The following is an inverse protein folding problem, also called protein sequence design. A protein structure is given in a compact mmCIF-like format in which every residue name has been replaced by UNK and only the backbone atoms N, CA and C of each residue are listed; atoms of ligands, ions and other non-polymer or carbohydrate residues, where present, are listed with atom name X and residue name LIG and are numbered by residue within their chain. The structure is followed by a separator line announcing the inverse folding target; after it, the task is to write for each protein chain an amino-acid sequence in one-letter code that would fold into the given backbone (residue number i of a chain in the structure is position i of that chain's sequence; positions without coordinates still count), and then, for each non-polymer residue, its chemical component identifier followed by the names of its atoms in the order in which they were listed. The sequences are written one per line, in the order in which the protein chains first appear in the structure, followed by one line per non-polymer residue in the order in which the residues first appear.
data_IF_299153365312
#
_entry.id   IF_299153365312
#
_cell.length_a   1.000
_cell.length_b   1.000
_cell.length_c   1.000
_cell.angle_alpha   90.00
_cell.angle_beta   90.00
_cell.angle_gamma   90.00
#
_symmetry.space_group_name_H-M   'P 1'
#
loop_
_entity.id
_entity.type
_entity.pdbx_description
1 polymer ?
#
# COMPACT_ATOMS: atom_id res chain seq x y z
N UNK A 1 -10.89 -22.04 13.30
CA UNK A 1 -10.50 -21.83 12.37
C UNK A 1 -10.02 -20.56 11.87
N UNK A 2 -8.51 -20.51 10.52
CA UNK A 2 -7.85 -19.02 10.48
C UNK A 2 -9.19 -18.66 9.76
N UNK A 3 -9.13 -16.93 9.72
CA UNK A 3 -9.52 -16.35 8.83
C UNK A 3 -8.62 -16.40 7.75
N UNK A 4 -9.19 -15.98 6.67
CA UNK A 4 -8.69 -15.45 5.33
C UNK A 4 -9.09 -14.09 4.78
N UNK A 5 -8.25 -13.45 4.83
CA UNK A 5 -8.77 -11.88 4.39
C UNK A 5 -7.83 -11.65 3.24
N UNK A 6 -8.70 -11.24 2.04
CA UNK A 6 -8.25 -10.40 1.10
C UNK A 6 -7.73 -9.26 0.96
N UNK A 7 -6.22 -8.96 0.23
CA UNK A 7 -5.88 -7.73 0.34
C UNK A 7 -5.10 -7.71 -1.41
N UNK A 8 -4.36 -6.25 -1.26
CA UNK A 8 -3.71 -6.02 -2.61
C UNK A 8 -2.30 -5.73 -1.38
N UNK A 9 -1.34 -6.25 -2.27
CA UNK A 9 0.30 -5.93 -2.19
C UNK A 9 0.53 -4.91 -3.14
N UNK A 10 1.99 -4.63 -2.61
CA UNK A 10 2.78 -3.93 -3.36
C UNK A 10 4.02 -4.67 -4.19
N UNK A 11 3.79 -3.88 -5.30
CA UNK A 11 5.31 -4.71 -5.88
C UNK A 11 6.17 -4.23 -5.29
N UNK A 12 7.38 -5.26 -4.72
CA UNK A 12 8.53 -4.40 -4.56
C UNK A 12 9.39 -3.58 -5.06
N UNK A 13 9.25 -3.69 -6.33
CA UNK A 13 9.53 -2.12 -7.44
C UNK A 13 9.01 -1.05 -6.62
N UNK A 14 7.66 -1.11 -6.69
CA UNK A 14 7.35 0.19 -5.96
C UNK A 14 7.90 0.42 -4.57
N UNK A 15 7.76 -1.01 -3.50
CA UNK A 15 8.57 -0.30 -2.24
C UNK A 15 9.46 0.30 -2.33
N UNK A 16 10.82 -0.36 -3.47
CA UNK A 16 11.78 0.35 -3.84
C UNK A 16 12.03 1.91 -3.85
N UNK A 17 10.93 1.90 -4.81
CA UNK A 17 10.76 3.19 -5.47
C UNK A 17 10.33 4.32 -4.52
N UNK A 18 9.37 3.82 -3.36
CA UNK A 18 8.96 4.69 -2.06
C UNK A 18 9.96 5.26 -1.44
N UNK A 19 10.68 3.79 -0.83
CA UNK A 19 11.97 3.67 0.20
C UNK A 19 13.21 4.68 -0.35
N UNK A 20 13.68 4.64 -1.79
CA UNK A 20 14.45 5.24 -2.35
C UNK A 20 14.30 6.93 -2.56
N UNK A 21 13.20 7.28 -2.23
CA UNK A 21 12.97 8.51 -2.20
C UNK A 21 12.46 9.06 -1.55
N UNK A 22 13.16 8.83 -0.07
CA UNK A 22 12.92 9.34 1.14
C UNK A 22 13.76 10.09 1.54
N UNK A 23 13.39 11.59 2.24
CA UNK A 23 14.54 12.51 2.35
C UNK A 23 14.61 12.92 3.65
N UNK A 24 15.76 12.68 4.26
CA UNK A 24 15.41 13.02 5.97
C UNK A 24 16.51 14.67 5.85
N UNK A 25 15.73 15.41 6.79
CA UNK A 25 15.84 16.96 6.70
C UNK A 25 16.10 16.94 8.48
N UNK A 26 16.12 18.50 8.73
CA UNK A 26 15.95 18.63 10.53
C UNK A 26 14.47 18.76 10.91
N UNK A 27 13.20 19.06 9.63
CA UNK A 27 12.40 18.91 10.32
C UNK A 27 11.19 17.68 9.62
N UNK A 28 12.11 16.32 9.59
CA UNK A 28 11.86 15.07 9.49
C UNK A 28 11.66 14.19 8.07
N UNK A 29 11.26 13.70 7.79
CA UNK A 29 11.11 12.81 7.08
C UNK A 29 9.80 12.50 5.65
N UNK A 30 10.30 13.19 4.36
CA UNK A 30 9.25 13.26 3.72
C UNK A 30 9.83 12.67 2.04
N UNK A 31 8.50 11.80 1.41
CA UNK A 31 8.70 11.75 0.10
C UNK A 31 9.13 12.74 -1.38
N UNK A 32 10.06 12.08 -1.85
CA UNK A 32 10.11 12.93 -2.98
C UNK A 32 10.02 12.51 -4.35
N UNK A 33 9.09 11.30 -4.56
CA UNK A 33 8.70 10.61 -5.55
C UNK A 33 8.29 11.48 -6.31
N UNK A 34 8.85 11.06 -7.83
CA UNK A 34 9.02 11.38 -9.30
C UNK A 34 6.71 11.59 -9.61
N UNK A 35 6.13 12.91 -9.47
CA UNK A 35 4.53 12.93 -9.85
C UNK A 35 4.93 12.07 -11.01
N UNK A 36 5.10 11.61 -11.93
CA UNK A 36 4.87 10.69 -13.04
C UNK A 36 4.85 9.55 -12.31
N UNK A 37 5.64 8.50 -11.51
CA UNK A 37 5.80 7.56 -10.70
C UNK A 37 4.25 7.70 -9.78
N UNK A 38 4.03 8.64 -9.38
CA UNK A 38 3.21 8.85 -8.48
C UNK A 38 1.81 8.54 -9.05
N UNK A 39 1.77 9.31 -10.10
CA UNK A 39 0.60 8.86 -10.99
C UNK A 39 0.23 7.93 -11.21
N UNK A 40 1.49 7.01 -11.80
CA UNK A 40 1.38 5.54 -12.25
C UNK A 40 0.83 4.69 -11.09
N UNK A 41 1.27 5.12 -9.92
CA UNK A 41 1.19 4.31 -8.75
C UNK A 41 -0.49 4.21 -8.22
N UNK A 42 -0.62 5.26 -7.88
CA UNK A 42 -2.28 5.71 -7.93
C UNK A 42 -3.19 5.28 -8.85
N UNK A 43 -2.49 4.97 -9.94
CA UNK A 43 -4.11 4.50 -11.06
C UNK A 43 -3.63 3.25 -10.77
N UNK A 44 -2.40 2.32 -11.09
CA UNK A 44 -2.39 1.01 -10.42
C UNK A 44 -3.44 1.07 -9.19
N UNK A 45 -3.03 1.44 -7.85
CA UNK A 45 -3.86 1.24 -6.63
C UNK A 45 -5.45 1.58 -6.82
N UNK A 46 -5.90 2.32 -7.84
CA UNK A 46 -7.46 2.80 -7.83
C UNK A 46 -7.89 0.66 -8.84
N UNK A 47 -6.97 0.67 -9.81
CA UNK A 47 -7.64 -0.40 -10.40
C UNK A 47 -7.11 -1.82 -9.51
N UNK A 48 -6.41 -1.66 -8.64
CA UNK A 48 -6.12 -3.07 -8.06
C UNK A 48 -7.34 -3.30 -6.64
N UNK A 49 -7.26 -1.73 -5.88
CA UNK A 49 -8.21 -1.93 -4.80
C UNK A 49 -9.80 -2.47 -5.34
N UNK A 50 -10.24 -1.74 -6.72
CA UNK A 50 -11.35 -2.15 -7.26
C UNK A 50 -11.79 -3.59 -6.87
N UNK A 51 -10.82 -4.40 -7.00
CA UNK A 51 -11.17 -5.35 -7.49
C UNK A 51 -11.48 -6.36 -5.82
N UNK A 52 -11.01 -5.59 -4.59
CA UNK A 52 -11.15 -5.73 -3.52
C UNK A 52 -12.83 -5.51 -3.02
N UNK A 53 -12.99 -4.60 -3.49
CA UNK A 53 -14.49 -3.69 -3.63
C UNK A 53 -15.91 -4.61 -4.54
N UNK A 54 -15.33 -4.59 -5.21
CA UNK A 54 -16.16 -5.93 -6.46
C UNK A 54 -16.91 -6.73 -6.01
N UNK A 55 -15.74 -7.71 -5.12
CA UNK A 55 -16.28 -8.61 -3.84
C UNK A 55 -16.52 -8.49 -2.92
N UNK A 56 -16.82 -7.10 -2.77
CA UNK A 56 -17.86 -6.55 -0.95
C UNK A 56 -16.70 -6.90 0.24
N UNK A 57 -15.51 -6.77 -0.17
CA UNK A 57 -14.29 -6.52 0.87
C UNK A 57 -13.85 -5.26 1.27
N UNK A 58 -12.92 -5.18 2.43
CA UNK A 58 -12.31 -4.06 2.30
C UNK A 58 -11.28 -3.56 1.31
N UNK A 59 -10.73 -2.09 1.14
CA UNK A 59 -9.77 -1.96 0.58
C UNK A 59 -9.02 -1.82 1.33
N UNK A 60 -8.01 -2.75 1.77
CA UNK A 60 -6.75 -3.35 2.48
C UNK A 60 -5.47 -3.43 1.52
N UNK A 61 -4.20 -2.51 1.89
CA UNK A 61 -3.17 -3.08 1.20
C UNK A 61 -2.30 -3.09 2.31
N UNK A 62 -1.56 -4.30 1.87
CA UNK A 62 -0.32 -4.83 2.71
C UNK A 62 1.09 -4.18 2.75
N UNK A 63 1.91 -3.76 3.19
CA UNK A 63 2.79 -3.84 3.10
C UNK A 63 4.61 -3.70 4.03
N UNK A 64 5.58 -3.69 3.66
CA UNK A 64 6.49 -4.08 4.58
C UNK A 64 6.64 -2.61 5.34
N UNK A 65 7.24 -3.10 6.77
CA UNK A 65 6.63 -2.40 7.97
C UNK A 65 7.49 -0.93 8.00
N UNK A 66 8.58 -0.37 6.77
CA UNK A 66 9.27 0.53 7.08
C UNK A 66 8.38 1.61 5.74
N UNK A 67 7.77 1.11 4.68
CA UNK A 67 7.04 1.83 3.63
C UNK A 67 5.19 1.68 4.43
N UNK A 68 4.97 1.23 4.62
CA UNK A 68 3.74 1.62 5.73
C UNK A 68 3.30 3.21 5.64
N UNK A 69 4.11 3.67 6.41
CA UNK A 69 3.99 5.30 6.78
C UNK A 69 3.90 5.94 5.47
N UNK A 70 4.71 5.81 4.73
CA UNK A 70 4.83 6.75 3.50
C UNK A 70 3.94 6.46 2.60
N UNK A 71 3.62 4.99 2.40
CA UNK A 71 2.58 4.83 1.87
C UNK A 71 0.86 5.21 2.41
N UNK A 72 0.61 5.48 3.51
CA UNK A 72 -0.19 5.78 3.79
C UNK A 72 -0.54 7.31 3.54
N UNK A 73 0.63 7.86 3.74
CA UNK A 73 0.51 9.30 3.70
C UNK A 73 0.79 9.87 1.88
N UNK A 74 1.33 8.78 1.05
CA UNK A 74 0.77 9.20 -0.36
C UNK A 74 -0.62 9.40 -0.65
N UNK A 75 -1.51 8.56 0.18
CA UNK A 75 -2.48 7.69 -0.62
C UNK A 75 -3.69 8.80 0.33
N UNK A 76 -3.50 9.18 1.52
CA UNK A 76 -4.55 9.27 2.11
C UNK A 76 -5.42 10.16 1.83
N UNK A 77 -4.84 11.22 0.88
CA UNK A 77 -5.43 12.44 1.08
C UNK A 77 -6.81 11.93 -0.80
N UNK A 78 -6.30 10.74 -1.29
CA UNK A 78 -7.02 10.01 -3.01
C UNK A 78 -7.68 9.03 -2.50
N UNK A 79 -7.76 8.72 -1.37
CA UNK A 79 -8.20 7.29 -0.78
C UNK A 79 -8.32 7.17 0.32
N UNK A 80 -9.77 7.91 0.86
CA UNK A 80 -9.92 8.28 2.34
C UNK A 80 -10.16 6.86 3.19
N UNK A 81 -11.39 5.75 2.54
CA UNK A 81 -11.31 4.61 3.22
C UNK A 81 -10.27 3.34 2.95
N UNK A 82 -8.87 3.78 2.74
CA UNK A 82 -8.18 3.08 2.21
C UNK A 82 -7.43 2.45 3.71
N UNK A 83 -7.09 1.09 4.15
CA UNK A 83 -6.50 0.33 5.16
C UNK A 83 -5.21 0.21 4.51
N UNK A 84 -4.45 0.73 5.20
CA UNK A 84 -2.93 0.66 4.90
C UNK A 84 -2.19 -0.67 6.18
N UNK A 85 -1.69 -1.65 5.80
CA UNK A 85 -1.06 -2.82 7.20
C UNK A 85 0.21 -3.03 6.71
N UNK A 86 1.13 -3.17 7.31
CA UNK A 86 2.33 -4.07 7.46
C UNK A 86 2.24 -5.47 8.00
N UNK A 87 3.13 -6.56 7.18
CA UNK A 87 2.92 -7.45 7.23
C UNK A 87 3.19 -7.81 8.81
N UNK A 88 3.78 -7.55 9.75
CA UNK A 88 4.27 -7.50 11.06
C UNK A 88 2.92 -7.26 12.09
N UNK A 89 2.19 -6.58 11.20
CA UNK A 89 0.68 -6.14 12.19
C UNK A 89 -0.48 -7.48 11.87
N UNK A 90 -0.46 -8.19 11.10
CA UNK A 90 -1.13 -9.15 10.81
C UNK A 90 -1.00 -10.40 11.89
N UNK A 91 -2.01 -10.98 12.69
CA UNK A 91 -1.89 -11.64 13.70
C UNK A 91 -1.56 -13.19 12.69
N UNK A 92 -1.04 -14.03 13.93
CA UNK A 92 -0.61 -15.16 13.04
C UNK A 92 -1.70 -16.27 12.80
N UNK A 93 -3.00 -16.15 12.91
CA UNK A 93 -3.93 -17.19 12.78
C UNK A 93 -5.14 -16.42 11.71
N UNK A 94 -4.66 -15.41 11.08
CA UNK A 94 -4.96 -14.38 9.56
C UNK A 94 -4.34 -15.19 8.49
N UNK A 95 -5.35 -15.42 7.61
CA UNK A 95 -4.39 -16.05 6.32
C UNK A 95 -4.65 -14.99 5.31
N UNK A 96 -3.64 -14.39 4.26
CA UNK A 96 -3.66 -13.29 3.83
C UNK A 96 -3.97 -13.55 2.45
N UNK A 97 -4.84 -13.35 1.21
CA UNK A 97 -4.67 -13.50 0.48
C UNK A 97 -5.25 -12.42 -0.61
N UNK A 98 -3.63 -12.80 -1.56
CA UNK A 98 -3.66 -11.45 -2.28
C UNK A 98 -4.26 -11.66 -3.42
N UNK A 99 -5.11 -10.33 -3.64
CA UNK A 99 -5.83 -10.64 -5.23
C UNK A 99 -5.64 -9.70 -6.45
N UNK A 100 -4.45 -8.70 -6.15
CA UNK A 100 -4.10 -8.06 -6.92
C UNK A 100 -2.56 -7.30 -6.26
N UNK A 101 -1.66 -6.76 -7.37
CA UNK A 101 -0.68 -6.24 -6.89
C UNK A 101 -0.62 -4.77 -7.71
N UNK A 102 0.14 -3.68 -6.39
CA UNK A 102 0.01 -2.42 -7.31
C UNK A 102 1.25 -2.08 -7.53
N UNK A 103 1.41 -1.67 -9.18
CA UNK A 103 2.81 -1.74 -9.76
C UNK A 103 2.86 0.00 -10.43
N UNK A 104 3.97 0.05 -10.73
CA UNK A 104 4.55 1.77 -11.12
C UNK A 104 4.82 2.20 -12.59
#
# INVERSE_FOLDING_TARGET
ANETTSVVTLDPKVEQEIMGSVKQTEQGAYLTLDPEKTKNIMESLKQEVAKLENIGKNPIVITSPIVRMYFKKLTEDYFKDLIVVSYNEVESNVELQSVGMVTA
#
